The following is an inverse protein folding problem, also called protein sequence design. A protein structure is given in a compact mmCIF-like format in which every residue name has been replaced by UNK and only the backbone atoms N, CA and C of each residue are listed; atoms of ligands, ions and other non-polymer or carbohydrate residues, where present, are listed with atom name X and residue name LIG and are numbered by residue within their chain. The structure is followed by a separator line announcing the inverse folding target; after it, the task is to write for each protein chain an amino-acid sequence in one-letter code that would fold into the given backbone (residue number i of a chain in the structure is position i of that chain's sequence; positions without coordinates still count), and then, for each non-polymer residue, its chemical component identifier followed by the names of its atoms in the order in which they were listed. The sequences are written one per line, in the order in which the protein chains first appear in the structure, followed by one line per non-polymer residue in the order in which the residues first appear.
data_IF_895186942729
#
_entry.id   IF_895186942729
#
_cell.length_a   1.000
_cell.length_b   1.000
_cell.length_c   1.000
_cell.angle_alpha   90.00
_cell.angle_beta   90.00
_cell.angle_gamma   90.00
#
_symmetry.space_group_name_H-M   'P 1'
#
loop_
_entity.id
_entity.type
_entity.pdbx_description
1 polymer ?
#
# COMPACT_ATOMS: atom_id res chain seq x y z
N UNK A 1 8.22 -21.97 27.52
CA UNK A 1 8.17 -21.96 25.88
C UNK A 1 8.07 -20.46 25.52
N UNK A 2 8.95 -19.90 25.07
CA UNK A 2 8.95 -18.61 24.23
C UNK A 2 8.45 -19.15 22.90
N UNK A 3 7.31 -18.09 22.45
CA UNK A 3 6.95 -18.12 21.10
C UNK A 3 7.94 -17.04 20.73
N UNK A 4 8.60 -17.72 19.20
CA UNK A 4 9.46 -16.54 18.49
C UNK A 4 8.64 -16.04 17.24
N UNK A 5 8.71 -15.16 16.96
CA UNK A 5 8.04 -14.43 15.94
C UNK A 5 9.36 -13.76 14.78
N UNK A 6 8.90 -13.43 13.40
CA UNK A 6 9.94 -12.85 12.42
C UNK A 6 9.15 -11.62 12.08
N UNK A 7 9.56 -10.98 11.23
CA UNK A 7 9.31 -9.81 10.69
C UNK A 7 9.90 -9.53 9.47
N UNK A 8 8.48 -9.45 8.42
CA UNK A 8 8.98 -9.10 6.83
C UNK A 8 8.92 -7.96 7.01
N UNK A 9 10.01 -6.83 6.24
CA UNK A 9 9.56 -5.72 5.87
C UNK A 9 9.47 -4.96 4.72
N UNK A 10 8.56 -4.04 4.32
CA UNK A 10 8.75 -3.79 2.74
C UNK A 10 8.91 -2.03 2.84
N UNK A 11 9.66 -1.37 2.47
CA UNK A 11 9.71 0.12 2.65
C UNK A 11 9.45 0.56 0.86
N UNK A 12 8.82 1.63 0.76
CA UNK A 12 8.93 2.58 -0.83
C UNK A 12 8.98 3.38 -0.19
N UNK A 13 9.34 4.28 -1.26
CA UNK A 13 9.41 5.80 -1.76
C UNK A 13 8.57 6.21 -2.98
N UNK A 14 7.76 7.09 -3.32
CA UNK A 14 6.97 7.52 -4.86
C UNK A 14 7.25 8.85 -4.74
N UNK A 15 7.38 9.25 -6.15
CA UNK A 15 7.85 10.80 -6.15
C UNK A 15 6.47 11.48 -6.24
N UNK A 16 5.80 12.20 -5.79
CA UNK A 16 4.44 12.91 -5.69
C UNK A 16 3.94 13.18 -6.90
N UNK A 17 5.15 13.75 -7.52
CA UNK A 17 5.09 14.10 -9.12
C UNK A 17 5.11 13.42 -10.35
N UNK A 18 5.71 12.17 -10.24
CA UNK A 18 5.47 10.87 -10.89
C UNK A 18 3.88 10.61 -11.16
N UNK A 19 3.29 10.30 -9.59
CA UNK A 19 2.03 10.15 -9.96
C UNK A 19 0.86 11.28 -9.87
N UNK A 20 1.68 12.69 -9.94
CA UNK A 20 0.62 13.40 -10.87
C UNK A 20 0.35 13.80 -12.19
N UNK A 21 1.52 13.34 -12.59
CA UNK A 21 1.78 13.30 -14.39
C UNK A 21 0.81 12.04 -14.69
N UNK A 22 0.85 10.68 -14.16
CA UNK A 22 0.05 9.36 -14.42
C UNK A 22 -1.43 9.76 -13.78
N UNK A 23 -1.79 10.82 -13.42
CA UNK A 23 -3.04 10.88 -12.71
C UNK A 23 -3.72 11.90 -13.46
N UNK A 24 -2.87 12.99 -14.61
CA UNK A 24 -3.38 13.68 -15.30
C UNK A 24 -3.30 12.34 -17.06
N UNK A 25 -2.63 12.09 -16.91
CA UNK A 25 -2.70 11.21 -18.27
C UNK A 25 -3.29 9.88 -18.31
N UNK A 26 -3.72 9.48 -17.54
CA UNK A 26 -4.43 8.27 -17.05
C UNK A 26 -5.20 7.89 -16.23
N UNK A 27 -5.32 9.26 -15.92
CA UNK A 27 -6.44 8.89 -14.05
C UNK A 27 -7.46 7.81 -13.73
N UNK A 28 -8.22 8.21 -14.77
CA UNK A 28 -9.49 6.95 -14.16
C UNK A 28 -8.40 5.35 -14.64
N UNK A 29 -7.80 5.14 -15.50
CA UNK A 29 -7.23 3.91 -15.94
C UNK A 29 -6.32 3.50 -14.52
N UNK A 30 -5.57 4.63 -14.23
CA UNK A 30 -4.63 4.25 -13.26
C UNK A 30 -5.14 3.71 -12.16
N UNK A 31 -5.78 4.47 -11.02
CA UNK A 31 -7.14 4.65 -10.20
C UNK A 31 -7.65 3.25 -10.29
N UNK A 32 -8.64 2.88 -11.57
CA UNK A 32 -9.20 1.59 -11.17
C UNK A 32 -8.37 0.32 -11.64
N UNK A 33 -6.40 0.27 -12.30
CA UNK A 33 -6.22 -0.77 -12.02
C UNK A 33 -5.17 -1.04 -10.48
N UNK A 34 -4.96 0.17 -9.93
CA UNK A 34 -4.88 0.07 -8.85
C UNK A 34 -5.11 0.05 -7.56
N UNK A 35 -6.45 0.58 -7.52
CA UNK A 35 -6.86 0.94 -6.28
C UNK A 35 -8.68 0.13 -6.39
N UNK A 36 -9.29 -0.39 -5.39
CA UNK A 36 -10.48 -0.78 -5.06
C UNK A 36 -11.12 0.03 -5.08
N UNK A 37 -12.34 0.39 -5.19
CA UNK A 37 -13.52 1.24 -4.77
C UNK A 37 -13.37 1.69 -3.47
N UNK A 38 -13.30 2.85 -3.17
CA UNK A 38 -13.26 3.12 -1.41
C UNK A 38 -11.59 3.35 -0.76
N UNK A 39 -10.59 3.01 -1.73
CA UNK A 39 -9.61 3.31 -1.04
C UNK A 39 -9.27 4.64 -0.91
N UNK A 40 -9.36 5.20 -2.31
CA UNK A 40 -9.27 6.35 -2.63
C UNK A 40 -10.12 7.56 -1.94
N UNK A 41 -10.17 7.86 -1.10
CA UNK A 41 -11.15 9.18 -0.48
C UNK A 41 -11.44 10.81 -0.72
N UNK A 42 -10.31 11.14 -1.29
CA UNK A 42 -9.60 12.43 -0.96
C UNK A 42 -10.66 12.94 -2.15
N UNK A 43 -10.76 14.13 -2.20
CA UNK A 43 -11.38 15.15 -2.93
C UNK A 43 -10.35 15.43 -3.70
N UNK A 44 -10.80 15.39 -5.44
CA UNK A 44 -10.03 15.81 -6.41
C UNK A 44 -9.50 17.23 -6.45
N UNK A 45 -10.73 17.96 -5.56
CA UNK A 45 -10.53 19.53 -5.89
C UNK A 45 -8.77 20.13 -5.90
N UNK A 46 -8.20 19.45 -5.01
CA UNK A 46 -6.91 19.85 -4.76
C UNK A 46 -6.21 19.23 -5.40
N UNK A 47 -5.50 18.73 -6.86
CA UNK A 47 -5.15 18.22 -7.84
C UNK A 47 -3.64 18.10 -7.16
N UNK A 48 -2.93 18.54 -6.20
CA UNK A 48 -1.38 18.56 -5.33
C UNK A 48 -2.05 17.16 -4.41
N UNK A 49 -2.83 18.18 -3.40
CA UNK A 49 -3.23 17.01 -2.19
C UNK A 49 -3.82 15.66 -3.24
N UNK A 50 -4.34 15.93 -3.87
CA UNK A 50 -5.16 14.48 -4.06
C UNK A 50 -3.79 13.41 -4.70
N UNK A 51 -3.06 14.12 -5.51
CA UNK A 51 -1.73 13.44 -5.61
C UNK A 51 -0.87 12.94 -4.54
N UNK A 52 -0.88 13.73 -3.37
CA UNK A 52 0.19 13.22 -2.44
C UNK A 52 -0.91 12.15 -1.82
N UNK A 53 -2.14 12.01 -1.60
CA UNK A 53 -2.77 10.91 -0.83
C UNK A 53 -2.69 9.69 -1.45
N UNK A 54 -2.45 9.84 -3.23
CA UNK A 54 -2.34 8.58 -3.85
C UNK A 54 -1.23 8.12 -3.87
N UNK A 55 -0.39 8.84 -3.85
CA UNK A 55 1.05 8.64 -3.94
C UNK A 55 1.64 7.63 -2.38
N UNK A 56 0.76 8.57 -1.19
CA UNK A 56 1.11 7.69 -0.01
C UNK A 56 0.83 5.99 -0.10
N UNK A 57 -1.13 5.73 -0.67
CA UNK A 57 -0.80 4.88 -0.75
C UNK A 57 -0.52 4.08 -2.24
N UNK A 58 -0.61 4.41 -3.05
CA UNK A 58 0.19 3.66 -3.71
C UNK A 58 1.84 3.25 -3.42
N UNK A 59 2.74 3.93 -2.81
CA UNK A 59 3.90 3.53 -1.96
C UNK A 59 3.40 2.32 -0.91
N UNK A 60 2.21 2.98 -0.13
CA UNK A 60 2.10 1.63 0.61
C UNK A 60 1.59 0.19 0.06
N UNK A 61 0.98 0.27 -1.08
CA UNK A 61 1.56 -1.71 -1.87
C UNK A 61 2.22 -2.05 -2.54
N UNK A 62 3.10 -1.17 -2.79
CA UNK A 62 4.52 -1.57 -3.18
C UNK A 62 5.38 -1.84 -1.66
N UNK A 63 5.50 -1.15 -0.82
CA UNK A 63 5.90 -1.59 0.47
C UNK A 63 5.08 -2.69 0.92
N UNK A 64 3.96 -3.09 0.36
CA UNK A 64 3.73 -4.44 0.89
C UNK A 64 4.11 -5.63 0.09
N UNK A 65 4.16 -5.61 -1.39
CA UNK A 65 4.96 -6.18 -2.10
C UNK A 65 6.42 -7.14 -1.87
N UNK A 66 6.92 -5.94 -1.82
CA UNK A 66 8.02 -5.89 -0.92
C UNK A 66 8.07 -6.79 0.25
N UNK A 67 7.58 -6.50 1.33
CA UNK A 67 7.46 -7.38 2.71
C UNK A 67 7.15 -8.51 2.24
N UNK A 68 6.12 -8.92 0.99
CA UNK A 68 5.49 -10.52 0.73
C UNK A 68 6.98 -11.06 0.05
N UNK A 69 7.64 -10.38 -0.71
CA UNK A 69 8.42 -11.04 -1.13
C UNK A 69 8.04 -10.88 -2.61
N UNK A 70 7.37 -10.68 -3.15
CA UNK A 70 6.76 -10.55 -4.72
C UNK A 70 6.53 -9.23 -5.17
N UNK A 71 6.77 -9.41 -6.73
CA UNK A 71 6.57 -8.29 -7.27
C UNK A 71 5.13 -8.06 -7.81
N UNK A 72 4.97 -7.33 -8.52
CA UNK A 72 3.54 -6.62 -9.09
C UNK A 72 2.85 -7.95 -9.97
N UNK A 73 3.84 -8.21 -10.64
CA UNK A 73 3.76 -9.37 -11.63
C UNK A 73 2.78 -10.40 -10.97
N UNK A 74 3.50 -11.07 -9.50
CA UNK A 74 3.06 -12.45 -9.05
C UNK A 74 1.63 -11.72 -8.06
N UNK A 75 1.80 -10.62 -7.69
CA UNK A 75 0.71 -10.06 -7.14
C UNK A 75 -0.10 -8.78 -7.98
N UNK A 76 -1.54 -8.73 -8.03
CA UNK A 76 -1.66 -7.40 -7.99
C UNK A 76 -2.23 -6.06 -7.52
N UNK A 77 -1.89 -5.35 -7.42
CA UNK A 77 -1.85 -4.15 -6.78
C UNK A 77 -3.07 -4.02 -5.88
N UNK A 78 -4.84 -4.53 -6.77
CA UNK A 78 -5.73 -4.24 -5.94
C UNK A 78 -5.96 -5.38 -5.15
N UNK A 79 -4.92 -6.39 -4.89
CA UNK A 79 -4.97 -7.24 -4.02
C UNK A 79 -4.44 -6.40 -2.51
N UNK A 80 -3.84 -5.65 -2.48
CA UNK A 80 -3.86 -5.28 -1.08
C UNK A 80 -4.36 -4.17 -0.99
N UNK A 81 -5.10 -3.93 0.22
CA UNK A 81 -5.85 -3.14 -0.16
C UNK A 81 -5.67 -1.98 1.30
N UNK A 82 -5.47 -0.75 1.06
CA UNK A 82 -5.33 -0.06 2.05
C UNK A 82 -6.24 0.90 2.52
N UNK A 83 -6.95 0.57 3.53
CA UNK A 83 -8.07 1.32 4.28
C UNK A 83 -7.51 2.34 5.41
N UNK A 84 -8.72 2.69 6.36
CA UNK A 84 -8.36 3.23 7.26
C UNK A 84 -8.95 2.97 8.73
N UNK A 85 -8.65 2.99 10.01
CA UNK A 85 -9.89 3.04 10.91
C UNK A 85 -10.62 4.19 11.11
N UNK A 86 -11.50 4.10 12.45
CA UNK A 86 -12.02 5.85 12.35
C UNK A 86 -11.37 6.92 12.50
N UNK A 87 -10.36 6.62 13.27
CA UNK A 87 -8.93 7.82 13.72
C UNK A 87 -8.12 8.31 12.88
N UNK A 88 -8.30 7.64 11.42
CA UNK A 88 -7.83 8.11 10.36
C UNK A 88 -6.07 6.83 9.96
N UNK A 89 -5.92 5.84 11.24
CA UNK A 89 -4.90 5.28 11.35
C UNK A 89 -5.15 4.24 9.76
N UNK A 90 -3.96 4.16 8.92
CA UNK A 90 -3.74 3.29 7.80
C UNK A 90 -3.82 1.97 8.16
N UNK A 91 -5.23 0.82 7.55
CA UNK A 91 -5.04 -0.44 8.00
C UNK A 91 -4.37 -1.34 6.55
N UNK A 92 -3.78 -2.40 6.95
CA UNK A 92 -3.89 -3.40 5.48
C UNK A 92 -4.85 -4.52 5.37
N UNK A 93 -4.84 -5.23 4.56
CA UNK A 93 -5.58 -6.04 4.13
C UNK A 93 -5.65 -6.90 2.89
N UNK A 94 -5.46 -8.04 2.75
CA UNK A 94 -5.04 -8.87 1.58
C UNK A 94 -5.82 -9.59 0.86
N UNK A 95 -6.04 -9.53 -0.07
CA UNK A 95 -7.03 -10.27 -1.00
C UNK A 95 -6.01 -11.23 -2.46
N UNK A 96 -7.20 -12.08 -3.04
CA UNK A 96 -6.53 -12.74 -4.07
C UNK A 96 -5.13 -13.50 -4.11
N UNK A 97 -4.25 -12.93 -4.56
CA UNK A 97 -3.13 -14.27 -4.85
C UNK A 97 -2.19 -13.26 -3.59
N UNK A 98 -2.11 -11.99 -3.36
CA UNK A 98 -1.94 -11.31 -1.79
C UNK A 98 -1.88 -12.26 -0.54
N UNK A 99 -3.53 -12.35 -0.45
CA UNK A 99 -3.61 -13.80 0.43
C UNK A 99 -3.21 -14.61 0.57
N UNK A 100 -3.59 -15.52 -0.69
CA UNK A 100 -2.55 -16.83 -0.88
C UNK A 100 -1.24 -16.41 -0.47
N UNK A 101 -0.90 -15.51 -0.75
CA UNK A 101 1.32 -15.55 -0.50
C UNK A 101 1.31 -15.17 1.11
N UNK A 102 0.71 -14.34 1.45
CA UNK A 102 0.30 -14.28 2.76
C UNK A 102 0.07 -15.31 3.78
N UNK A 103 -0.85 -16.17 3.71
CA UNK A 103 -1.36 -17.45 4.31
C UNK A 103 -0.23 -19.02 3.56
N UNK A 104 1.18 -18.54 2.83
CA UNK A 104 2.12 -19.21 2.60
C UNK A 104 2.94 -18.85 3.23
N UNK A 105 3.03 -17.61 3.58
CA UNK A 105 4.13 -17.32 4.70
C UNK A 105 3.57 -17.36 6.34
N UNK A 106 2.67 -17.49 6.66
CA UNK A 106 2.12 -17.60 8.04
C UNK A 106 2.01 -16.26 9.03
N UNK A 107 1.54 -14.94 7.47
CA UNK A 107 1.50 -14.23 8.28
C UNK A 107 0.39 -13.90 9.54
N UNK A 108 1.10 -13.51 10.28
CA UNK A 108 -0.10 -13.13 11.97
C UNK A 108 -0.65 -12.23 11.97
N UNK A 109 -0.09 -11.20 11.54
CA UNK A 109 -0.40 -9.55 11.70
C UNK A 109 0.24 -8.60 10.59
N UNK A 110 -0.33 -7.36 9.80
CA UNK A 110 0.34 -6.77 8.99
C UNK A 110 0.04 -5.30 9.61
N UNK A 111 0.93 -4.48 9.68
CA UNK A 111 1.01 -2.88 9.98
C UNK A 111 1.42 -1.93 8.97
N UNK A 112 1.01 -0.95 8.46
CA UNK A 112 1.61 -0.23 7.73
C UNK A 112 1.53 1.27 8.29
N UNK A 113 2.35 2.51 8.03
CA UNK A 113 2.61 3.32 8.15
C UNK A 113 2.73 4.10 7.13
N UNK A 114 2.75 5.49 6.77
CA UNK A 114 2.71 6.13 5.55
C UNK A 114 2.54 7.90 6.09
N UNK A 115 3.45 8.51 5.32
CA UNK A 115 4.11 9.73 5.98
C UNK A 115 4.13 10.35 4.32
N UNK A 116 4.08 11.71 4.31
CA UNK A 116 4.84 12.49 3.47
C UNK A 116 5.37 13.54 3.52
N UNK A 117 5.56 14.21 2.30
CA UNK A 117 6.24 15.98 2.38
C UNK A 117 5.62 15.78 0.64
N UNK A 118 6.01 17.35 0.45
CA UNK A 118 5.52 18.23 -0.73
C UNK A 118 6.09 17.15 -2.29
N UNK A 119 7.04 16.44 -2.08
CA UNK A 119 7.75 15.81 -3.06
C UNK A 119 7.59 14.54 -2.90
N UNK A 120 7.66 13.86 -2.01
CA UNK A 120 7.91 12.04 -1.75
C UNK A 120 6.64 12.04 -0.91
N UNK A 121 5.95 10.26 -0.96
CA UNK A 121 6.01 9.82 -0.12
C UNK A 121 5.96 8.53 0.01
N UNK A 122 6.29 8.36 1.54
CA UNK A 122 7.03 7.02 1.94
C UNK A 122 6.01 6.20 2.69
N UNK A 123 6.04 4.65 2.41
CA UNK A 123 5.81 3.90 3.24
C UNK A 123 6.24 2.64 3.78
N UNK A 124 5.79 2.28 4.87
CA UNK A 124 6.57 0.90 5.59
C UNK A 124 5.56 -0.16 6.13
N UNK A 125 5.73 -1.54 5.88
CA UNK A 125 5.02 -2.28 5.74
C UNK A 125 5.80 -3.68 6.74
N UNK A 126 5.12 -4.06 8.10
CA UNK A 126 5.92 -4.67 8.31
C UNK A 126 5.16 -6.04 8.83
N UNK A 127 5.17 -7.47 8.43
CA UNK A 127 4.21 -8.46 8.47
C UNK A 127 4.93 -9.22 9.57
N UNK A 128 4.09 -9.86 10.98
CA UNK A 128 4.41 -10.63 11.83
C UNK A 128 4.54 -12.02 11.36
N UNK A 129 5.18 -12.52 11.34
CA UNK A 129 5.27 -14.13 11.09
C UNK A 129 5.82 -14.83 11.74
N UNK A 130 5.54 -16.65 11.87
CA UNK A 130 6.65 -17.83 12.65
C UNK A 130 8.16 -16.95 12.18
N UNK A 131 8.95 -17.53 13.28
CA UNK A 131 10.11 -17.47 13.36
C UNK A 131 10.49 -19.06 12.62
#
# INVERSE_FOLDING_TARGET
MTDRVGLLLGLDLTEVGRVAEVLERHGERFLARVFREGEIRRSRRHPRAFAEHVAGRFAAKEAAMKALGTGWRAVAFRDIEIGRDPSGKPLIAFHGRALDRSRALGVLSAEVTITHTRDLAAAVVALVVPA
#
